data_IF_493406474024
#
_entry.id   IF_493406474024
#
_cell.length_a   1.000
_cell.length_b   1.000
_cell.length_c   1.000
_cell.angle_alpha   90.00
_cell.angle_beta   90.00
_cell.angle_gamma   90.00
#
_symmetry.space_group_name_H-M   'P 1'
#
loop_
_entity.id
_entity.type
_entity.pdbx_description
1 polymer ?
#
# COMPACT_ATOMS: atom_id res chain seq x y z
N UNK A 1 18.66 -14.75 4.86
CA UNK A 1 17.74 -14.16 5.25
C UNK A 1 16.57 -14.73 4.78
N UNK A 2 15.29 -14.91 5.95
CA UNK A 2 14.12 -15.73 4.95
C UNK A 2 12.96 -14.98 4.43
N UNK A 3 13.32 -15.20 3.10
CA UNK A 3 11.99 -14.77 2.38
C UNK A 3 10.60 -14.92 2.28
N UNK A 4 9.95 -14.03 2.74
CA UNK A 4 8.52 -14.71 2.69
C UNK A 4 8.19 -15.53 1.14
N UNK A 5 7.13 -16.67 1.55
CA UNK A 5 6.72 -17.51 1.00
C UNK A 5 6.46 -16.15 -0.59
N UNK A 6 6.41 -16.74 -1.68
CA UNK A 6 6.37 -15.99 -2.98
C UNK A 6 6.10 -17.08 -4.22
N UNK A 7 5.00 -16.40 -4.75
CA UNK A 7 5.12 -17.10 -6.36
C UNK A 7 4.98 -16.31 -7.81
N UNK A 8 5.40 -16.16 -8.90
CA UNK A 8 5.32 -15.51 -9.71
C UNK A 8 3.96 -16.08 -10.78
N UNK A 9 2.77 -15.21 -11.00
CA UNK A 9 1.56 -16.02 -11.26
C UNK A 9 1.50 -14.55 -12.93
N UNK A 10 0.77 -15.62 -13.74
CA UNK A 10 0.21 -14.95 -14.86
C UNK A 10 -1.19 -14.68 -15.44
N UNK A 11 -1.92 -15.55 -14.14
CA UNK A 11 -3.30 -16.42 -14.64
C UNK A 11 -3.85 -15.46 -13.42
N UNK A 12 -5.27 -15.32 -13.16
CA UNK A 12 -6.09 -14.96 -11.84
C UNK A 12 -6.54 -16.27 -11.47
N UNK A 13 -6.28 -17.66 -12.57
CA UNK A 13 -6.44 -19.19 -11.80
C UNK A 13 -5.05 -19.49 -11.06
N UNK A 14 -4.27 -19.65 -11.67
CA UNK A 14 -2.71 -19.49 -10.72
C UNK A 14 -2.46 -18.55 -9.80
N UNK A 15 -2.97 -17.61 -9.76
CA UNK A 15 -3.00 -16.99 -8.60
C UNK A 15 -3.91 -17.05 -7.29
N UNK A 16 -5.09 -17.34 -7.67
CA UNK A 16 -5.63 -18.04 -6.92
C UNK A 16 -5.14 -19.41 -5.89
N UNK A 17 -4.56 -20.89 -6.84
CA UNK A 17 -4.07 -21.54 -6.57
C UNK A 17 -2.76 -21.65 -5.47
N UNK A 18 -2.04 -20.66 -6.22
CA UNK A 18 -1.02 -20.00 -5.28
C UNK A 18 -1.36 -19.18 -4.05
N UNK A 19 -2.86 -18.42 -3.84
CA UNK A 19 -2.75 -18.26 -2.70
C UNK A 19 -3.28 -19.40 -1.32
N UNK A 20 -4.13 -20.37 -1.97
CA UNK A 20 -4.38 -21.66 -1.01
C UNK A 20 -2.64 -22.04 -0.72
N UNK A 21 -1.62 -21.82 -1.30
CA UNK A 21 -0.20 -22.86 -1.17
C UNK A 21 0.09 -21.62 -0.10
N UNK A 22 0.23 -20.56 -0.38
CA UNK A 22 1.03 -19.87 0.22
C UNK A 22 0.39 -19.03 1.60
N UNK A 23 -0.95 -19.46 2.28
CA UNK A 23 -1.82 -18.96 2.78
C UNK A 23 -1.92 -16.94 3.18
N UNK A 24 -3.52 -17.08 3.45
CA UNK A 24 -4.22 -15.87 3.58
C UNK A 24 -3.57 -15.32 5.08
N UNK A 25 -3.08 -14.19 4.87
CA UNK A 25 -3.40 -13.35 3.58
C UNK A 25 -2.45 -12.78 2.76
N UNK A 26 -2.43 -12.49 1.69
CA UNK A 26 -1.66 -11.90 0.94
C UNK A 26 -1.20 -10.76 0.12
N UNK A 27 -0.35 -10.58 -0.44
CA UNK A 27 -0.05 -9.23 -1.19
C UNK A 27 0.46 -9.99 -2.60
N UNK A 28 -0.31 -9.03 -3.26
CA UNK A 28 -0.30 -9.18 -4.83
C UNK A 28 0.27 -7.67 -5.56
N UNK A 29 1.14 -7.89 -6.69
CA UNK A 29 1.95 -7.06 -6.76
C UNK A 29 2.75 -7.03 -8.28
N UNK A 30 3.21 -5.80 -9.18
CA UNK A 30 3.69 -6.08 -10.23
C UNK A 30 5.42 -7.07 -9.96
N UNK A 31 5.00 -8.28 -11.28
CA UNK A 31 6.31 -9.10 -10.73
C UNK A 31 7.81 -7.56 -11.19
N UNK A 32 7.30 -7.14 -12.21
CA UNK A 32 8.37 -6.38 -12.45
C UNK A 32 8.33 -4.66 -12.10
N UNK A 33 8.81 -4.06 -11.05
CA UNK A 33 9.17 -2.86 -10.37
C UNK A 33 7.75 -1.73 -10.53
N UNK A 34 7.45 -2.26 -9.72
CA UNK A 34 5.82 -1.03 -9.29
C UNK A 34 6.84 -0.41 -7.52
N UNK A 35 6.82 0.90 -8.17
CA UNK A 35 7.77 2.07 -6.94
C UNK A 35 6.64 2.30 -5.73
N UNK A 36 5.76 0.97 -5.32
CA UNK A 36 4.33 1.30 -4.91
C UNK A 36 2.87 1.16 -5.76
N UNK A 37 3.03 1.16 -7.43
CA UNK A 37 1.88 1.05 -8.14
C UNK A 37 2.06 -0.37 -7.95
N UNK A 38 0.34 -0.68 -8.49
CA UNK A 38 -0.19 -1.91 -8.54
C UNK A 38 0.46 -3.03 -7.51
N UNK A 39 0.37 -2.29 -6.05
CA UNK A 39 0.74 -3.43 -5.07
C UNK A 39 -0.74 -3.46 -3.88
N UNK A 40 -1.49 -4.42 -4.16
CA UNK A 40 -2.49 -5.07 -3.54
C UNK A 40 -1.95 -5.34 -2.34
N UNK A 41 -2.78 -5.10 -0.36
CA UNK A 41 -1.80 -5.60 0.74
C UNK A 41 -2.98 -6.15 1.18
N UNK A 42 -2.66 -7.39 1.73
CA UNK A 42 -3.87 -7.70 2.80
C UNK A 42 -5.36 -8.19 2.20
N UNK A 43 -5.24 -9.02 0.73
CA UNK A 43 -5.88 -9.83 0.59
C UNK A 43 -6.60 -11.04 1.72
N UNK A 44 -7.50 -11.39 2.31
CA UNK A 44 -8.07 -12.00 2.87
C UNK A 44 -9.25 -12.84 1.94
N UNK A 45 -9.17 -12.89 0.69
CA UNK A 45 -10.28 -13.60 0.30
C UNK A 45 -10.36 -13.99 -1.06
N UNK A 46 -10.77 -14.66 -1.89
CA UNK A 46 -10.49 -14.82 -3.12
C UNK A 46 -11.87 -14.12 -4.03
N UNK A 47 -12.21 -13.27 -3.46
CA UNK A 47 -13.17 -12.08 -4.04
C UNK A 47 -12.30 -10.53 -4.04
N UNK A 48 -11.41 -10.36 -2.86
CA UNK A 48 -10.62 -9.12 -2.90
C UNK A 48 -9.57 -9.81 -3.81
N UNK A 49 -8.99 -10.94 -4.29
CA UNK A 49 -7.94 -10.80 -5.10
C UNK A 49 -8.40 -10.93 -6.40
N UNK A 50 -9.77 -11.06 -6.97
CA UNK A 50 -10.42 -11.19 -8.08
C UNK A 50 -10.21 -9.22 -9.01
N UNK A 51 -10.88 -8.41 -7.44
CA UNK A 51 -10.86 -7.20 -7.64
C UNK A 51 -9.64 -6.70 -7.71
N UNK A 52 -8.33 -6.87 -7.25
CA UNK A 52 -7.42 -6.62 -7.34
C UNK A 52 -6.56 -6.74 -8.33
N UNK A 53 -6.81 -7.95 -8.97
CA UNK A 53 -6.58 -8.83 -10.54
C UNK A 53 -7.03 -7.92 -11.57
N UNK A 54 -7.88 -7.41 -11.12
CA UNK A 54 -8.91 -6.66 -12.46
C UNK A 54 -8.17 -5.50 -12.72
N UNK A 55 -8.06 -4.96 -11.67
CA UNK A 55 -7.38 -3.34 -11.49
C UNK A 55 -5.95 -3.78 -12.56
N UNK A 56 -4.96 -5.13 -11.81
CA UNK A 56 -4.09 -4.80 -12.79
C UNK A 56 -3.77 -5.10 -14.31
N UNK A 57 -4.56 -6.09 -14.66
CA UNK A 57 -4.98 -6.52 -15.86
C UNK A 57 -4.95 -5.05 -16.80
N UNK A 58 -5.95 -4.28 -16.11
CA UNK A 58 -6.40 -2.52 -16.58
C UNK A 58 -4.44 -2.07 -17.13
N UNK A 59 -3.76 -1.79 -16.20
CA UNK A 59 -2.78 -1.58 -16.25
C UNK A 59 -1.38 -2.18 -17.13
N UNK A 60 -1.75 -3.49 -17.82
CA UNK A 60 -1.37 -4.08 -18.70
C UNK A 60 0.26 -4.76 -18.29
N UNK A 61 -0.08 -5.03 -17.15
CA UNK A 61 1.20 -6.16 -16.67
C UNK A 61 0.80 -7.26 -16.53
N UNK A 62 1.52 -8.15 -17.36
CA UNK A 62 1.36 -9.52 -17.43
C UNK A 62 1.71 -10.64 -16.68
N UNK A 63 2.51 -9.78 -15.82
CA UNK A 63 3.46 -10.76 -14.72
C UNK A 63 3.57 -10.62 -13.06
N UNK A 64 2.67 -10.86 -12.42
CA UNK A 64 2.57 -10.71 -11.15
C UNK A 64 2.87 -11.65 -9.93
N UNK A 65 3.49 -11.06 -8.86
CA UNK A 65 4.23 -11.65 -8.04
C UNK A 65 2.79 -11.61 -6.69
N UNK A 66 2.56 -12.76 -6.64
CA UNK A 66 1.48 -12.95 -5.05
C UNK A 66 2.87 -13.26 -3.98
N UNK A 67 2.30 -12.61 -3.04
CA UNK A 67 3.49 -12.88 -1.58
C UNK A 67 2.74 -13.04 -0.09
N UNK A 68 3.53 -13.80 0.86
CA UNK A 68 2.76 -13.84 2.24
C UNK A 68 2.68 -12.54 2.59
N UNK A 69 1.25 -12.19 3.47
CA UNK A 69 1.42 -10.70 3.87
C UNK A 69 1.86 -10.79 5.37
N UNK A 70 3.43 -10.12 5.54
CA UNK A 70 3.62 -10.37 6.66
C UNK A 70 3.42 -9.14 7.31
N UNK A 71 2.93 -8.38 8.53
CA UNK A 71 2.76 -7.68 9.16
C UNK A 71 4.20 -7.26 10.85
N UNK A 72 4.02 -5.95 10.65
CA UNK A 72 5.71 -5.56 11.16
C UNK A 72 5.85 -4.21 10.83
N UNK A 73 7.27 -3.51 11.46
CA UNK A 73 7.66 -2.42 10.95
C UNK A 73 8.07 -2.82 9.64
N UNK A 74 8.43 -1.60 8.76
CA UNK A 74 8.90 -1.80 7.22
C UNK A 74 10.42 -0.66 8.21
N UNK A 75 11.16 -1.17 7.67
CA UNK A 75 12.85 -0.75 7.90
C UNK A 75 13.50 -0.90 6.50
N UNK A 76 14.49 0.21 6.11
CA UNK A 76 14.87 0.30 5.27
C UNK A 76 16.26 0.47 5.59
N UNK A 77 17.09 -0.73 5.53
CA UNK A 77 18.62 -0.64 5.47
C UNK A 77 20.21 -0.21 4.69
N UNK A 78 20.26 0.69 5.04
CA UNK A 78 21.62 0.92 3.80
C UNK A 78 22.72 0.50 4.32
N UNK A 79 23.39 -0.43 3.15
CA UNK A 79 24.33 -1.19 3.45
C UNK A 79 25.52 -0.90 2.53
N UNK A 80 26.86 -0.63 2.51
CA UNK A 80 27.46 0.07 1.87
C UNK A 80 28.96 -1.00 2.49
N UNK A 81 30.04 -1.73 1.23
CA UNK A 81 30.81 -2.05 1.64
C UNK A 81 30.80 -3.42 2.66
N UNK A 82 29.71 -3.92 2.64
CA UNK A 82 29.09 -4.89 3.91
C UNK A 82 29.07 -4.43 4.89
N UNK A 83 28.69 -3.74 5.27
CA UNK A 83 28.57 -3.11 6.44
C UNK A 83 27.50 -1.56 6.41
N UNK A 84 26.40 -2.25 7.44
CA UNK A 84 25.05 -1.75 7.79
C UNK A 84 25.57 -0.13 8.10
N UNK A 85 24.86 0.83 7.49
CA UNK A 85 25.46 2.70 8.12
C UNK A 85 24.11 3.24 8.53
N UNK A 86 23.28 2.98 8.23
CA UNK A 86 21.48 3.62 8.66
C UNK A 86 20.58 2.61 8.37
N UNK A 87 19.48 2.55 9.25
CA UNK A 87 18.18 1.76 9.65
C UNK A 87 17.21 2.96 9.33
N UNK A 88 16.10 3.13 8.46
CA UNK A 88 14.90 3.57 8.72
C UNK A 88 13.83 3.78 8.39
N UNK A 89 13.19 3.48 9.78
CA UNK A 89 11.66 2.88 9.76
C UNK A 89 10.33 4.04 8.74
N UNK A 90 10.00 3.23 8.16
CA UNK A 90 8.55 3.90 7.62
C UNK A 90 7.84 4.24 8.65
N UNK A 91 7.26 5.12 8.44
CA UNK A 91 5.83 5.52 8.98
C UNK A 91 4.97 5.65 7.98
N UNK A 92 3.72 5.31 8.01
CA UNK A 92 2.58 5.76 7.14
C UNK A 92 2.14 7.12 7.36
N UNK A 93 1.52 7.54 6.43
CA UNK A 93 1.15 8.38 6.46
C UNK A 93 -0.35 8.58 7.56
N UNK A 94 -0.23 9.61 8.25
CA UNK A 94 -1.56 9.50 9.56
C UNK A 94 -2.28 11.09 9.63
N UNK A 95 -3.17 10.72 9.50
CA UNK A 95 -4.06 12.41 9.88
C UNK A 95 -5.04 12.17 11.25
N UNK A 96 -4.44 13.05 12.06
CA UNK A 96 -5.95 13.28 13.37
C UNK A 96 -6.38 13.99 12.94
N UNK A 97 -7.37 13.56 13.31
CA UNK A 97 -9.06 15.06 12.66
C UNK A 97 -9.15 15.84 13.69
N UNK A 98 -9.41 17.26 13.27
CA UNK A 98 -9.22 18.22 14.38
C UNK A 98 -10.59 18.33 14.89
N UNK A 99 -11.69 17.63 13.73
CA UNK A 99 -12.97 17.72 14.44
C UNK A 99 -14.13 18.87 13.98
N UNK A 100 -13.20 20.10 12.79
CA UNK A 100 -13.61 21.09 12.75
C UNK A 100 -14.11 20.87 11.25
N UNK A 101 -13.21 20.93 10.62
CA UNK A 101 -12.73 20.71 9.05
C UNK A 101 -13.43 19.16 8.00
N UNK A 102 -13.75 19.28 7.42
CA UNK A 102 -14.03 18.07 6.56
C UNK A 102 -12.28 17.32 6.05
N UNK A 103 -11.87 16.46 6.11
CA UNK A 103 -11.33 15.38 5.61
C UNK A 103 -10.39 15.97 4.79
N UNK A 104 -11.09 15.84 3.44
CA UNK A 104 -10.21 16.97 1.98
C UNK A 104 -9.38 18.29 2.47
N UNK A 105 -10.25 18.26 3.36
CA UNK A 105 -9.48 20.13 4.20
C UNK A 105 -8.48 19.70 4.40
N UNK A 106 -8.54 18.70 6.02
CA UNK A 106 -7.42 18.84 6.71
C UNK A 106 -6.06 17.73 5.67
N UNK A 107 -6.28 17.34 4.95
CA UNK A 107 -5.55 16.23 3.80
C UNK A 107 -5.14 17.84 3.14
N UNK A 108 -5.84 18.49 2.31
CA UNK A 108 -4.82 19.99 1.71
C UNK A 108 -3.53 20.63 2.67
N UNK A 109 -4.30 21.22 3.87
CA UNK A 109 -3.31 21.16 4.72
C UNK A 109 -1.88 20.47 5.35
N UNK A 110 -2.25 19.43 5.50
CA UNK A 110 -1.31 18.46 5.56
C UNK A 110 -0.38 18.03 4.34
N UNK A 111 -0.91 18.01 2.96
CA UNK A 111 -0.25 18.29 1.79
C UNK A 111 0.38 19.25 1.50
N UNK A 112 0.13 20.28 2.52
CA UNK A 112 0.90 21.69 2.71
C UNK A 112 2.66 22.01 2.98
N UNK A 113 2.83 21.19 3.86
CA UNK A 113 3.96 20.51 4.43
C UNK A 113 5.32 20.35 3.43
N UNK A 114 5.99 21.73 3.30
CA UNK A 114 7.33 21.73 2.58
C UNK A 114 7.82 20.41 2.59
N UNK A 115 7.88 19.87 3.23
CA UNK A 115 8.52 18.41 3.34
C UNK A 115 7.67 17.40 2.83
N UNK A 116 6.49 17.48 1.88
CA UNK A 116 5.90 16.97 1.30
C UNK A 116 6.02 17.10 0.01
N UNK A 117 6.56 15.68 -0.93
CA UNK A 117 6.65 16.21 -2.03
C UNK A 117 6.24 14.41 -2.46
N UNK A 118 6.42 14.49 -4.57
CA UNK A 118 5.99 13.29 -4.79
C UNK A 118 7.47 12.51 -5.00
N UNK A 119 6.94 10.98 -4.62
CA UNK A 119 7.88 10.25 -4.97
C UNK A 119 9.19 10.17 -4.07
N UNK A 120 10.33 10.66 -4.22
CA UNK A 120 11.11 10.60 -3.73
C UNK A 120 11.93 12.44 -3.81
N UNK A 121 10.87 13.41 -4.38
CA UNK A 121 11.25 14.47 -4.20
C UNK A 121 11.44 15.07 -2.79
N UNK A 122 11.02 15.11 -1.81
CA UNK A 122 11.18 15.25 -0.37
C UNK A 122 11.27 14.27 0.60
N UNK A 123 11.40 14.59 1.94
CA UNK A 123 11.54 13.74 2.84
C UNK A 123 10.00 12.73 3.36
N UNK A 124 9.05 13.49 3.41
CA UNK A 124 7.74 12.81 3.09
C UNK A 124 6.66 13.20 1.74
N UNK A 125 6.34 12.07 2.15
CA UNK A 125 5.27 11.84 0.17
C UNK A 125 3.56 12.38 1.09
N UNK A 126 3.27 13.26 -0.33
CA UNK A 126 2.07 14.11 -0.02
C UNK A 126 1.00 12.80 -0.55
N UNK A 127 -0.27 12.98 0.52
CA UNK A 127 -1.63 11.98 0.71
C UNK A 127 -2.15 12.00 -0.78
N UNK A 128 -2.47 10.90 -1.76
CA UNK A 128 -2.76 11.29 -2.90
C UNK A 128 -4.62 11.29 -2.30
N UNK A 129 -5.35 11.90 -3.40
CA UNK A 129 -6.65 11.77 -2.62
C UNK A 129 -7.07 11.33 -4.37
N UNK A 130 -7.08 10.05 -4.49
CA UNK A 130 -7.61 9.10 -5.18
C UNK A 130 -8.60 7.72 -4.96
N UNK A 131 -9.10 6.77 -5.38
CA UNK A 131 -10.08 5.81 -5.33
C UNK A 131 -9.50 4.87 -4.45
N UNK A 132 -8.14 4.97 -3.83
CA UNK A 132 -7.69 4.36 -3.02
C UNK A 132 -7.79 4.67 -1.87
N UNK A 133 -7.73 6.02 -1.76
CA UNK A 133 -7.91 6.91 -0.05
C UNK A 133 -9.89 6.85 -0.02
N UNK A 134 -10.52 6.94 -0.91
CA UNK A 134 -12.07 6.28 -0.59
C UNK A 134 -12.44 4.90 -0.29
N UNK A 135 -11.33 4.13 -0.63
CA UNK A 135 -11.66 2.85 -0.05
C UNK A 135 -10.96 3.05 1.17
N UNK A 136 -10.14 3.24 1.87
CA UNK A 136 -9.23 3.06 3.29
C UNK A 136 -10.60 4.03 4.16
N UNK A 137 -10.85 5.36 3.70
CA UNK A 137 -12.04 5.61 4.17
C UNK A 137 -13.65 4.97 4.36
N UNK A 138 -13.64 4.38 3.37
CA UNK A 138 -15.20 3.60 3.84
C UNK A 138 -15.12 2.82 4.70
N UNK A 139 -13.70 1.65 4.53
CA UNK A 139 -13.51 0.89 5.85
C UNK A 139 -13.80 1.55 7.01
N UNK A 140 -13.56 2.88 7.39
CA UNK A 140 -13.44 3.43 9.21
C UNK A 140 -14.96 4.04 8.60
N UNK A 141 -15.86 3.88 7.70
CA UNK A 141 -16.74 4.50 7.51
C UNK A 141 -17.16 6.21 7.11
N UNK A 142 -15.86 6.42 7.16
CA UNK A 142 -15.65 7.69 6.38
C UNK A 142 -15.74 7.99 5.07
N UNK A 143 -16.06 9.63 4.46
CA UNK A 143 -16.04 10.00 3.56
C UNK A 143 -14.72 11.23 3.29
N UNK A 144 -14.38 11.45 2.37
CA UNK A 144 -13.57 13.42 2.23
C UNK A 144 -14.60 14.20 3.10
N UNK A 145 -16.03 14.13 3.19
CA UNK A 145 -16.48 15.16 3.21
C UNK A 145 -16.49 14.85 4.61
N UNK A 146 -16.67 13.72 5.51
CA UNK A 146 -16.83 13.47 6.70
C UNK A 146 -15.63 14.46 7.96
N UNK A 147 -16.35 14.89 9.01
CA UNK A 147 -16.13 15.19 10.04
C UNK A 147 -15.93 14.43 11.19
N UNK A 148 -14.99 13.58 11.31
CA UNK A 148 -14.46 12.58 12.18
C UNK A 148 -14.86 13.44 13.69
N UNK A 149 -15.27 13.33 14.85
CA UNK A 149 -14.76 14.08 16.02
C UNK A 149 -13.40 13.41 16.59
N UNK A 150 -12.54 14.45 16.98
CA UNK A 150 -11.56 13.92 18.09
C UNK A 150 -11.88 12.72 18.95
N UNK A 151 -10.95 11.93 19.04
CA UNK A 151 -10.64 10.70 19.91
C UNK A 151 -9.54 10.83 19.94
#
# INVERSE_FOLDING_TARGET
>A
MPLPAQETVETLENALAAAERIGWPVVLKPASGGKGRGVWVGLSDPMELRQAWQSQEQSGEGRQLLQQNLTGADHRLLVVMGKLLAVAQRQPATLISDGLLPLHRQIAVLNADPERGVGYERLKNRVPVDGRLDLILGEQGFTLASVPRVS
#
